data_IF_047231732215
#
_entry.id   IF_047231732215
#
_cell.length_a   1.000
_cell.length_b   1.000
_cell.length_c   1.000
_cell.angle_alpha   90.00
_cell.angle_beta   90.00
_cell.angle_gamma   90.00
#
_symmetry.space_group_name_H-M   'P 1'
#
loop_
_entity.id
_entity.type
_entity.pdbx_description
1 polymer ?
#
# COMPACT_ATOMS: atom_id res chain seq x y z
N UNK A 1 59.08 46.44 16.84
CA UNK A 1 59.05 45.63 18.14
C UNK A 1 57.31 45.00 18.33
N UNK A 2 57.54 43.29 18.02
CA UNK A 2 56.76 42.51 18.05
C UNK A 2 56.64 42.21 20.06
N UNK A 3 55.43 42.40 20.74
CA UNK A 3 55.73 42.17 21.98
C UNK A 3 55.47 40.88 21.94
N UNK A 4 56.44 39.59 22.24
CA UNK A 4 56.08 38.61 22.50
C UNK A 4 55.58 38.21 23.82
N UNK A 5 54.11 37.55 24.01
CA UNK A 5 53.26 37.39 25.14
C UNK A 5 54.04 36.12 25.78
N UNK A 6 54.23 35.85 26.67
CA UNK A 6 55.32 34.98 27.38
C UNK A 6 54.43 34.37 27.23
N UNK A 7 54.37 32.61 26.75
CA UNK A 7 53.35 31.68 27.23
C UNK A 7 53.67 30.86 28.20
N UNK A 8 55.04 31.23 29.37
CA UNK A 8 54.97 30.74 30.35
C UNK A 8 55.18 31.85 31.93
N UNK A 9 54.10 32.37 32.88
CA UNK A 9 54.52 32.97 33.98
C UNK A 9 55.56 32.19 34.99
N UNK A 10 56.45 32.58 35.20
CA UNK A 10 56.85 31.76 36.48
C UNK A 10 57.04 32.96 37.73
N UNK A 11 56.64 32.32 39.08
CA UNK A 11 56.30 33.27 40.14
C UNK A 11 57.54 33.21 41.26
N UNK A 12 57.67 33.77 41.81
CA UNK A 12 59.61 33.85 42.57
C UNK A 12 59.98 32.59 43.50
N UNK A 13 58.27 31.92 43.88
CA UNK A 13 58.44 30.78 44.30
C UNK A 13 58.63 29.42 43.51
N UNK A 14 58.70 29.73 42.34
CA UNK A 14 59.16 28.90 40.95
C UNK A 14 57.99 27.84 40.82
N UNK A 15 57.11 28.73 40.97
CA UNK A 15 55.43 28.19 40.03
C UNK A 15 55.31 28.35 38.63
N UNK A 16 55.53 27.40 37.73
CA UNK A 16 55.31 27.97 36.40
C UNK A 16 53.30 27.67 35.76
N UNK A 17 53.29 28.78 35.63
CA UNK A 17 52.09 29.26 35.07
C UNK A 17 52.18 28.75 33.48
N UNK A 18 51.26 27.88 32.62
CA UNK A 18 51.28 27.74 31.06
C UNK A 18 49.84 28.47 30.45
N UNK A 19 49.93 29.23 29.88
CA UNK A 19 48.37 29.89 29.23
C UNK A 19 48.03 28.81 28.54
N UNK A 20 46.81 28.29 28.92
CA UNK A 20 45.98 26.85 28.24
C UNK A 20 45.81 27.73 27.00
N UNK A 21 45.78 26.86 26.02
CA UNK A 21 45.14 27.40 24.94
C UNK A 21 43.52 27.78 24.91
N UNK A 22 43.17 28.47 24.00
CA UNK A 22 41.48 28.92 23.96
C UNK A 22 40.99 27.23 23.10
N UNK A 23 39.75 26.93 24.10
CA UNK A 23 39.38 25.13 23.40
C UNK A 23 38.73 25.37 21.92
N UNK A 24 38.63 26.37 21.00
CA UNK A 24 38.44 26.53 20.14
C UNK A 24 39.40 26.09 18.77
N UNK A 25 40.92 25.79 19.60
CA UNK A 25 42.13 25.86 18.93
C UNK A 25 42.38 24.32 19.14
N UNK A 26 41.94 23.61 19.92
CA UNK A 26 42.07 22.35 20.53
C UNK A 26 41.53 21.38 19.42
N UNK A 27 41.93 20.51 18.48
CA UNK A 27 41.03 19.56 17.90
C UNK A 27 40.11 19.18 18.30
N UNK A 28 39.83 18.33 19.56
CA UNK A 28 38.85 18.04 20.78
C UNK A 28 37.66 18.90 20.70
N UNK A 29 38.31 19.70 20.34
CA UNK A 29 37.01 20.77 20.38
C UNK A 29 35.57 20.85 19.11
N UNK A 30 36.31 20.80 17.57
CA UNK A 30 35.91 20.60 16.61
C UNK A 30 35.07 18.72 16.61
N UNK A 31 35.92 18.03 16.81
CA UNK A 31 35.32 16.60 16.85
C UNK A 31 34.04 16.20 17.80
N UNK A 32 34.00 17.10 18.65
CA UNK A 32 32.82 16.77 19.84
C UNK A 32 31.59 17.76 19.23
N UNK A 33 31.53 18.55 18.52
CA UNK A 33 30.78 19.42 17.60
C UNK A 33 30.20 18.48 16.22
N UNK A 34 31.17 18.09 15.92
CA UNK A 34 30.93 17.30 14.75
C UNK A 34 30.06 16.28 15.22
N UNK A 35 30.68 15.29 16.02
CA UNK A 35 29.77 14.21 16.45
C UNK A 35 28.35 14.68 17.02
N UNK A 36 28.53 15.46 17.81
CA UNK A 36 26.93 16.19 17.95
C UNK A 36 26.13 16.44 16.99
N UNK A 37 26.63 17.09 16.23
CA UNK A 37 25.47 17.58 14.75
C UNK A 37 25.46 15.66 14.02
N UNK A 38 25.87 14.75 13.98
CA UNK A 38 25.87 14.09 13.50
C UNK A 38 24.86 12.48 14.12
N UNK A 39 24.97 12.83 15.69
CA UNK A 39 24.11 11.99 16.40
C UNK A 39 22.69 12.68 16.11
N UNK A 40 22.13 13.97 16.25
CA UNK A 40 21.09 14.65 15.83
C UNK A 40 20.44 14.34 14.46
N UNK A 41 21.65 14.16 13.66
CA UNK A 41 20.80 13.77 12.26
C UNK A 41 20.62 11.77 11.82
N UNK A 42 21.15 11.33 12.96
CA UNK A 42 21.17 9.87 13.13
C UNK A 42 19.83 9.97 13.84
N UNK A 43 19.57 10.73 14.83
CA UNK A 43 17.95 10.39 15.01
C UNK A 43 16.65 11.07 14.53
N UNK A 44 17.43 11.92 13.94
CA UNK A 44 15.62 12.25 12.80
C UNK A 44 15.87 11.24 11.71
N UNK A 45 16.38 10.91 11.52
CA UNK A 45 16.79 9.60 10.05
C UNK A 45 15.82 8.65 10.61
N UNK A 46 16.17 7.67 11.67
CA UNK A 46 15.89 6.96 12.36
C UNK A 46 14.60 6.88 12.86
N UNK A 47 14.04 8.69 13.31
CA UNK A 47 12.71 8.94 13.32
C UNK A 47 11.84 8.51 12.43
N UNK A 48 12.37 9.51 11.51
CA UNK A 48 11.93 9.21 9.42
C UNK A 48 11.64 8.34 9.18
N UNK A 49 12.55 6.78 9.32
CA UNK A 49 12.10 5.65 8.91
C UNK A 49 11.19 4.96 9.65
N UNK A 50 10.99 5.14 11.31
CA UNK A 50 10.05 5.01 12.00
C UNK A 50 8.30 5.11 11.92
N UNK A 51 8.29 6.58 11.15
CA UNK A 51 6.99 7.36 11.26
C UNK A 51 6.98 6.59 9.53
N UNK A 52 7.49 6.64 8.80
CA UNK A 52 7.34 5.92 7.40
C UNK A 52 6.91 4.79 7.26
N UNK A 53 7.73 3.28 8.46
CA UNK A 53 7.37 2.34 8.46
C UNK A 53 6.03 2.42 9.16
N UNK A 54 6.05 3.08 10.57
CA UNK A 54 4.43 3.08 11.17
C UNK A 54 3.46 3.36 10.40
N UNK A 55 3.20 4.37 9.31
CA UNK A 55 2.24 5.00 8.38
C UNK A 55 2.32 3.69 7.73
N UNK A 56 2.92 2.89 6.79
CA UNK A 56 3.32 2.12 5.96
C UNK A 56 1.96 0.69 6.89
N UNK A 57 3.18 0.21 7.74
CA UNK A 57 2.12 -1.15 9.17
C UNK A 57 0.94 -0.19 9.51
N UNK A 58 0.52 0.93 9.26
CA UNK A 58 -1.11 0.97 9.68
C UNK A 58 -1.97 1.41 8.62
N UNK A 59 -1.28 1.28 7.14
CA UNK A 59 -2.23 0.84 6.45
C UNK A 59 -2.14 -0.76 5.94
N UNK A 60 -1.61 -1.40 6.45
CA UNK A 60 -2.02 -3.26 6.73
C UNK A 60 -2.79 -3.41 7.17
N UNK A 61 -2.84 -2.61 8.68
CA UNK A 61 -3.68 -2.94 9.99
C UNK A 61 -5.04 -2.44 9.44
N UNK A 62 -5.47 -1.00 8.54
CA UNK A 62 -6.81 -0.76 8.02
C UNK A 62 -6.80 -2.21 7.10
N UNK A 63 -6.02 -2.70 6.25
CA UNK A 63 -6.80 -3.55 5.31
C UNK A 63 -7.31 -4.79 6.36
N UNK A 64 -6.67 -5.26 7.25
CA UNK A 64 -7.26 -6.30 8.41
C UNK A 64 -8.52 -5.71 9.05
N UNK A 65 -8.75 -4.29 9.22
CA UNK A 65 -10.10 -3.83 9.97
C UNK A 65 -11.32 -3.93 8.95
N UNK A 66 -10.93 -3.63 7.45
CA UNK A 66 -12.37 -3.90 6.82
C UNK A 66 -12.46 -5.00 6.36
N UNK A 67 -12.15 -5.93 6.52
CA UNK A 67 -12.77 -7.46 6.51
C UNK A 67 -14.02 -7.72 7.02
N UNK A 68 -14.68 -6.62 8.06
CA UNK A 68 -15.26 -6.75 9.09
C UNK A 68 -16.27 -5.90 8.96
N UNK A 69 -16.15 -5.17 7.92
CA UNK A 69 -17.34 -4.44 7.62
C UNK A 69 -17.86 -3.84 6.50
N UNK A 70 -17.49 -5.34 5.38
CA UNK A 70 -18.31 -5.16 4.02
C UNK A 70 -19.61 -5.39 4.05
N UNK A 71 -20.44 -4.48 3.11
CA UNK A 71 -21.71 -4.56 3.00
C UNK A 71 -21.61 -5.73 1.64
N UNK A 72 -22.84 -6.92 2.15
CA UNK A 72 -22.74 -7.57 0.96
C UNK A 72 -24.16 -7.78 0.35
N UNK A 73 -24.24 -7.66 -1.24
CA UNK A 73 -24.83 -7.58 -2.09
C UNK A 73 -24.97 -9.24 -2.74
N UNK A 74 -25.89 -9.11 -3.28
CA UNK A 74 -25.83 -10.84 -4.17
C UNK A 74 -25.78 -10.04 -6.06
N UNK A 75 -25.02 -11.13 -6.25
CA UNK A 75 -24.38 -11.18 -7.98
C UNK A 75 -26.05 -10.34 -8.46
N UNK A 76 -25.75 -9.56 -9.34
CA UNK A 76 -26.27 -8.83 -9.94
C UNK A 76 -26.90 -7.44 -9.40
N UNK A 77 -26.82 -7.44 -8.19
CA UNK A 77 -27.13 -6.36 -7.24
C UNK A 77 -26.47 -5.15 -8.36
N UNK A 78 -26.80 -3.84 -7.84
CA UNK A 78 -26.03 -2.80 -8.87
C UNK A 78 -25.83 -1.71 -7.50
N UNK A 79 -24.50 -1.41 -7.43
CA UNK A 79 -24.11 -0.08 -5.97
C UNK A 79 -23.72 0.78 -6.96
N UNK A 80 -24.23 1.98 -6.52
CA UNK A 80 -23.56 3.06 -6.39
C UNK A 80 -22.81 4.04 -5.63
N UNK A 81 -21.28 4.24 -5.71
CA UNK A 81 -20.32 4.71 -5.25
C UNK A 81 -20.39 6.19 -4.52
N UNK A 82 -19.83 7.09 -3.92
CA UNK A 82 -20.08 8.18 -3.42
C UNK A 82 -19.34 9.21 -4.49
N UNK A 83 -18.30 8.72 -5.40
CA UNK A 83 -17.42 9.29 -6.60
C UNK A 83 -18.45 9.08 -8.10
N UNK A 84 -19.31 8.23 -7.71
CA UNK A 84 -20.82 8.47 -8.93
C UNK A 84 -19.92 7.47 -9.92
N UNK A 85 -19.31 6.35 -9.19
CA UNK A 85 -19.06 4.94 -10.31
C UNK A 85 -20.12 4.07 -9.34
N UNK A 86 -20.75 3.00 -10.74
CA UNK A 86 -22.02 2.56 -10.12
C UNK A 86 -21.56 1.14 -10.57
N UNK A 87 -21.19 -0.04 -9.87
CA UNK A 87 -20.52 -1.09 -10.23
C UNK A 87 -21.81 -2.28 -10.57
N UNK A 88 -21.64 -3.13 -11.00
CA UNK A 88 -22.92 -4.56 -11.14
C UNK A 88 -22.06 -5.56 -11.11
N UNK A 89 -21.78 -6.26 -10.27
CA UNK A 89 -21.05 -8.06 -10.86
C UNK A 89 -22.18 -8.94 -10.78
N UNK A 90 -22.21 -9.02 -12.29
CA UNK A 90 -23.43 -10.38 -13.41
C UNK A 90 -23.53 -11.63 -12.21
N UNK A 91 -22.31 -12.34 -12.32
CA UNK A 91 -21.92 -13.69 -12.76
C UNK A 91 -20.06 -13.63 -12.05
N UNK A 92 -20.23 -14.93 -10.97
CA UNK A 92 -18.29 -15.25 -10.75
C UNK A 92 -18.72 -17.21 -11.28
N UNK A 93 -18.19 -17.52 -12.10
CA UNK A 93 -18.24 -18.62 -12.50
C UNK A 93 -16.34 -19.11 -12.43
N UNK A 94 -16.83 -20.58 -12.29
CA UNK A 94 -15.44 -21.57 -11.96
C UNK A 94 -15.26 -22.37 -13.47
N UNK A 95 -14.26 -22.09 -13.95
CA UNK A 95 -14.02 -22.43 -15.60
C UNK A 95 -13.12 -23.71 -15.23
N UNK A 96 -13.69 -24.76 -14.78
CA UNK A 96 -12.65 -26.02 -14.27
C UNK A 96 -12.24 -26.27 -15.61
N UNK A 97 -12.45 -26.32 -17.16
CA UNK A 97 -12.32 -26.83 -17.91
C UNK A 97 -10.85 -25.89 -18.76
N UNK A 98 -11.28 -24.60 -18.76
CA UNK A 98 -10.13 -23.78 -19.29
C UNK A 98 -9.03 -23.72 -18.31
N UNK A 99 -8.12 -24.29 -18.38
CA UNK A 99 -6.48 -24.20 -17.91
C UNK A 99 -5.75 -22.90 -18.54
N UNK A 100 -5.66 -22.12 -17.12
CA UNK A 100 -4.97 -21.12 -17.75
C UNK A 100 -3.60 -21.30 -18.70
N UNK A 101 -2.98 -20.12 -19.61
CA UNK A 101 -2.14 -20.36 -20.21
C UNK A 101 -0.42 -20.15 -19.12
N UNK A 102 -0.28 -21.21 -18.88
CA UNK A 102 1.54 -20.81 -17.76
C UNK A 102 1.33 -21.86 -16.49
N UNK A 103 1.90 -21.57 -15.64
CA UNK A 103 2.47 -22.11 -14.41
C UNK A 103 1.06 -22.12 -13.59
N UNK A 104 0.21 -21.52 -13.56
CA UNK A 104 -1.25 -21.89 -12.89
C UNK A 104 -1.59 -22.67 -13.32
N UNK A 105 -1.46 -23.42 -11.87
CA UNK A 105 -1.75 -25.67 -11.90
C UNK A 105 -3.62 -26.01 -11.81
N UNK A 106 -3.89 -24.46 -11.98
CA UNK A 106 -5.54 -24.95 -11.08
C UNK A 106 -7.15 -24.06 -12.30
N UNK A 107 -8.26 -24.21 -11.86
CA UNK A 107 -9.26 -23.65 -12.41
C UNK A 107 -9.06 -22.16 -12.59
N UNK A 108 -9.39 -21.86 -13.32
CA UNK A 108 -10.15 -20.46 -13.90
C UNK A 108 -11.07 -20.21 -13.74
N UNK A 109 -11.43 -18.93 -12.12
CA UNK A 109 -12.30 -17.77 -11.72
C UNK A 109 -12.42 -16.69 -12.75
N UNK A 110 -14.05 -16.84 -13.22
CA UNK A 110 -14.20 -15.74 -14.01
C UNK A 110 -15.09 -14.56 -13.68
N UNK A 111 -14.96 -13.46 -13.23
CA UNK A 111 -16.36 -12.49 -12.69
C UNK A 111 -16.46 -11.64 -13.49
N UNK A 112 -17.74 -11.24 -13.81
CA UNK A 112 -17.83 -10.36 -15.11
C UNK A 112 -18.58 -8.92 -14.30
N UNK A 113 -18.11 -7.68 -14.81
CA UNK A 113 -18.08 -6.72 -14.22
C UNK A 113 -18.81 -5.74 -15.07
N UNK A 114 -19.88 -4.78 -15.03
CA UNK A 114 -20.48 -3.49 -15.07
C UNK A 114 -20.38 -2.69 -14.72
N UNK A 115 -19.08 -1.59 -15.11
CA UNK A 115 -19.03 -0.31 -14.30
C UNK A 115 -19.78 0.62 -15.47
N UNK A 116 -20.26 1.34 -14.74
CA UNK A 116 -21.16 2.87 -15.10
C UNK A 116 -20.81 4.21 -14.49
N UNK A 117 -20.39 4.89 -15.24
CA UNK A 117 -19.78 6.54 -14.82
C UNK A 117 -20.98 7.02 -14.85
N UNK A 118 -21.58 7.34 -13.93
CA UNK A 118 -22.69 8.29 -13.06
C UNK A 118 -22.68 9.70 -12.66
N UNK A 119 -21.51 9.96 -12.43
CA UNK A 119 -20.67 11.68 -11.98
C UNK A 119 -20.85 12.52 -13.16
N UNK A 120 -20.65 13.90 -12.94
CA UNK A 120 -20.32 14.78 -13.82
C UNK A 120 -19.04 14.78 -14.16
N UNK A 121 -18.25 14.09 -14.19
CA UNK A 121 -16.83 14.27 -14.62
C UNK A 121 -16.21 12.57 -14.96
N UNK A 122 -15.21 12.70 -15.55
CA UNK A 122 -14.45 11.32 -15.79
C UNK A 122 -13.81 10.68 -14.77
N UNK A 123 -13.59 9.26 -14.47
CA UNK A 123 -13.38 8.53 -13.80
C UNK A 123 -12.28 7.72 -13.90
N UNK A 124 -11.46 7.55 -13.65
CA UNK A 124 -10.20 6.69 -13.58
C UNK A 124 -10.78 5.12 -13.27
N UNK A 125 -10.50 4.24 -13.94
CA UNK A 125 -10.52 2.72 -13.79
C UNK A 125 -9.31 1.83 -13.46
N UNK A 126 -9.36 0.74 -12.32
CA UNK A 126 -7.98 0.17 -12.56
C UNK A 126 -8.58 -1.05 -11.79
N UNK A 127 -8.43 -2.26 -12.63
CA UNK A 127 -8.45 -3.90 -12.89
C UNK A 127 -8.04 -4.08 -11.02
N UNK A 128 -6.94 -3.81 -10.52
CA UNK A 128 -6.34 -4.32 -9.03
C UNK A 128 -7.52 -3.97 -8.08
N UNK A 129 -8.99 -2.80 -8.53
CA UNK A 129 -9.26 -2.54 -7.20
C UNK A 129 -10.13 -3.36 -7.33
N UNK A 130 -10.27 -4.26 -7.90
CA UNK A 130 -11.23 -5.56 -7.61
C UNK A 130 -10.34 -6.71 -7.02
N UNK A 131 -10.52 -7.02 -5.80
CA UNK A 131 -10.21 -8.58 -5.85
C UNK A 131 -11.34 -9.23 -4.86
N UNK A 132 -11.12 -10.71 -5.50
CA UNK A 132 -11.84 -11.89 -6.04
C UNK A 132 -11.25 -12.34 -4.15
N UNK A 133 -12.14 -12.94 -3.31
CA UNK A 133 -12.06 -13.91 -2.31
C UNK A 133 -12.98 -15.10 -1.82
N UNK A 134 -12.24 -16.04 -1.33
CA UNK A 134 -13.26 -16.70 -1.51
C UNK A 134 -13.90 -16.57 0.26
N UNK A 135 -14.40 -17.79 0.64
CA UNK A 135 -14.97 -17.87 2.43
C UNK A 135 -14.17 -17.45 3.66
N UNK A 136 -12.91 -18.12 3.44
CA UNK A 136 -11.80 -17.66 4.60
C UNK A 136 -11.39 -16.20 4.00
N UNK A 137 -11.99 -15.34 2.97
CA UNK A 137 -11.47 -14.08 2.89
C UNK A 137 -10.46 -14.20 2.38
N UNK A 138 -9.53 -15.20 1.77
CA UNK A 138 -7.96 -15.19 0.84
C UNK A 138 -8.39 -14.55 -0.07
N UNK A 139 -7.50 -13.89 -0.96
CA UNK A 139 -7.54 -13.03 -1.75
C UNK A 139 -6.75 -13.96 -3.31
N UNK A 140 -7.62 -14.07 -4.24
CA UNK A 140 -6.78 -14.60 -5.47
C UNK A 140 -5.96 -13.61 -5.93
N UNK A 141 -5.19 -14.13 -7.19
CA UNK A 141 -4.12 -13.17 -8.03
C UNK A 141 -4.97 -13.04 -9.26
N UNK A 142 -4.90 -12.09 -9.61
CA UNK A 142 -5.33 -11.26 -11.28
C UNK A 142 -4.78 -12.31 -12.53
N UNK A 143 -5.48 -12.87 -13.01
CA UNK A 143 -4.66 -13.30 -14.07
C UNK A 143 -4.73 -12.30 -15.56
N UNK A 144 -3.27 -12.75 -16.15
CA UNK A 144 -2.80 -11.90 -17.54
C UNK A 144 -3.60 -12.13 -18.07
N UNK A 145 -4.20 -13.44 -18.73
CA UNK A 145 -5.57 -13.48 -19.84
C UNK A 145 -6.48 -12.52 -19.34
N UNK A 146 -6.89 -11.37 -18.65
CA UNK A 146 -7.70 -10.83 -18.53
C UNK A 146 -7.73 -9.94 -19.55
N UNK A 147 -6.37 -8.79 -19.50
CA UNK A 147 -5.91 -7.96 -20.68
C UNK A 147 -5.70 -8.69 -21.97
N UNK A 148 -5.82 -9.99 -22.28
CA UNK A 148 -6.14 -10.79 -23.34
C UNK A 148 -7.24 -10.52 -24.06
N UNK A 149 -8.69 -11.07 -23.14
CA UNK A 149 -9.42 -11.28 -23.51
C UNK A 149 -11.11 -10.02 -23.55
N UNK A 150 -10.29 -8.90 -22.60
CA UNK A 150 -11.03 -7.35 -22.01
C UNK A 150 -10.77 -6.55 -22.64
N UNK A 151 -11.33 -5.44 -22.94
CA UNK A 151 -10.77 -3.93 -23.57
C UNK A 151 -10.93 -3.33 -22.24
N UNK A 152 -9.54 -3.23 -21.38
CA UNK A 152 -9.46 -2.44 -20.11
C UNK A 152 -9.16 -1.17 -20.64
N UNK A 153 -9.89 -0.52 -19.92
CA UNK A 153 -9.88 1.13 -20.19
C UNK A 153 -9.22 1.54 -18.91
N UNK A 154 -8.62 2.57 -18.56
CA UNK A 154 -8.03 3.62 -17.64
C UNK A 154 -8.54 4.18 -17.02
N UNK A 155 -9.88 4.73 -17.71
CA UNK A 155 -10.75 6.07 -17.82
C UNK A 155 -12.05 5.65 -18.60
N UNK A 156 -13.26 6.15 -17.79
CA UNK A 156 -14.54 5.97 -18.18
C UNK A 156 -15.17 7.57 -18.15
N UNK A 157 -15.49 7.70 -19.54
CA UNK A 157 -16.07 9.09 -19.92
C UNK A 157 -17.23 9.36 -19.13
N UNK A 158 -17.85 10.34 -18.97
CA UNK A 158 -19.50 10.86 -18.52
C UNK A 158 -20.47 9.93 -19.34
N UNK A 159 -21.12 9.31 -18.39
CA UNK A 159 -22.10 8.50 -18.37
C UNK A 159 -21.32 7.27 -19.57
N UNK A 160 -20.72 6.99 -19.68
CA UNK A 160 -19.85 5.76 -20.68
C UNK A 160 -20.25 4.50 -19.80
N UNK A 161 -20.61 3.52 -20.41
CA UNK A 161 -20.43 2.22 -19.39
C UNK A 161 -19.73 0.91 -20.05
N UNK A 162 -19.19 0.26 -19.29
CA UNK A 162 -18.09 -0.62 -20.05
C UNK A 162 -18.40 -2.27 -18.75
N UNK A 163 -17.79 -2.97 -19.80
CA UNK A 163 -17.89 -4.55 -19.08
C UNK A 163 -16.30 -5.13 -19.32
N UNK A 164 -16.25 -5.78 -18.05
CA UNK A 164 -14.76 -6.31 -17.98
C UNK A 164 -15.35 -7.46 -17.22
N UNK A 165 -14.53 -8.96 -18.44
CA UNK A 165 -14.37 -10.13 -17.53
C UNK A 165 -12.86 -10.39 -17.37
N UNK A 166 -13.08 -10.07 -15.45
CA UNK A 166 -11.78 -10.22 -14.54
C UNK A 166 -11.63 -12.01 -14.83
N UNK A 167 -10.02 -12.58 -14.97
CA UNK A 167 -10.05 -13.61 -14.62
C UNK A 167 -8.99 -13.84 -13.62
N UNK A 168 -9.17 -14.86 -12.82
CA UNK A 168 -8.35 -15.06 -11.36
C UNK A 168 -7.86 -16.38 -11.44
N UNK A 169 -6.80 -16.62 -10.96
CA UNK A 169 -6.02 -18.26 -10.84
C UNK A 169 -6.45 -18.65 -9.52
N UNK A 170 -7.77 -19.89 -9.95
CA UNK A 170 -8.41 -20.39 -8.96
C UNK A 170 -7.47 -21.19 -8.23
N UNK A 171 -6.67 -22.11 -8.30
CA UNK A 171 -5.63 -22.41 -7.77
C UNK A 171 -6.96 -24.09 -8.05
N UNK A 172 -6.70 -24.65 -7.10
CA UNK A 172 -8.19 -26.03 -7.06
C UNK A 172 -9.31 -25.88 -7.17
N UNK A 173 -10.01 -24.41 -7.12
CA UNK A 173 -11.45 -24.29 -7.56
C UNK A 173 -12.11 -24.86 -6.07
N UNK A 174 -11.27 -25.20 -4.91
CA UNK A 174 -11.91 -25.44 -4.27
C UNK A 174 -12.87 -24.97 -2.99
N UNK A 175 -12.44 -23.70 -2.95
CA UNK A 175 -12.84 -22.82 -1.77
C UNK A 175 -14.17 -21.75 -2.05
N UNK A 176 -14.97 -22.79 -3.14
CA UNK A 176 -16.41 -22.13 -3.06
C UNK A 176 -16.94 -21.68 -1.73
N UNK A 177 -18.07 -20.45 -1.84
CA UNK A 177 -18.47 -19.66 -2.22
C UNK A 177 -16.92 -18.46 -2.85
N UNK A 178 -17.18 -18.15 -3.77
CA UNK A 178 -16.21 -16.44 -4.25
C UNK A 178 -17.42 -15.54 -3.89
N UNK A 179 -16.53 -14.68 -3.88
CA UNK A 179 -16.96 -13.21 -3.99
C UNK A 179 -15.86 -12.23 -4.48
N UNK A 180 -16.90 -11.04 -5.28
CA UNK A 180 -15.75 -10.09 -5.31
C UNK A 180 -15.91 -8.82 -4.45
N UNK A 181 -15.19 -8.31 -4.32
CA UNK A 181 -14.86 -6.58 -3.52
C UNK A 181 -14.27 -5.70 -4.23
N UNK A 182 -15.08 -4.52 -3.97
CA UNK A 182 -14.44 -3.38 -4.19
C UNK A 182 -14.83 -2.42 -3.14
N UNK A 183 -13.54 -1.48 -2.59
CA UNK A 183 -13.70 -1.06 -1.60
C UNK A 183 -14.36 -1.08 -0.17
N UNK A 184 -15.65 -1.00 0.14
CA UNK A 184 -16.29 -1.63 0.77
C UNK A 184 -17.89 -2.28 0.79
N UNK A 185 -17.80 -3.00 -0.55
CA UNK A 185 -18.70 -3.46 -0.75
C UNK A 185 -18.34 -5.05 -1.04
N UNK A 186 -18.94 -6.10 -1.29
CA UNK A 186 -18.47 -7.24 -1.71
C UNK A 186 -19.65 -7.74 -2.72
N UNK A 187 -19.56 -8.64 -3.48
CA UNK A 187 -21.09 -9.31 -4.12
C UNK A 187 -20.39 -10.42 -4.04
N UNK A 188 -21.76 -11.93 -4.08
CA UNK A 188 -21.49 -12.82 -3.69
C UNK A 188 -23.01 -13.74 -3.93
N UNK A 189 -22.86 -15.15 -4.41
CA UNK A 189 -23.69 -15.65 -4.10
C UNK A 189 -24.49 -15.63 -2.84
N UNK A 190 -25.63 -15.26 -2.42
CA UNK A 190 -25.85 -15.49 -0.77
C UNK A 190 -25.89 -16.53 -0.08
N UNK A 191 -25.36 -16.64 1.17
CA UNK A 191 -25.00 -17.74 1.41
C UNK A 191 -26.13 -18.43 1.72
N UNK A 192 -26.20 -20.09 1.39
CA UNK A 192 -27.33 -20.56 1.29
C UNK A 192 -27.71 -20.73 2.66
N UNK A 193 -28.28 -20.18 3.68
CA UNK A 193 -28.95 -20.18 4.76
C UNK A 193 -29.45 -21.93 4.65
N UNK A 194 -28.65 -23.19 4.95
CA UNK A 194 -29.27 -24.24 5.27
C UNK A 194 -30.27 -24.28 6.40
N UNK A 195 -31.38 -24.85 6.17
CA UNK A 195 -32.43 -24.64 7.67
C UNK A 195 -32.18 -25.98 7.96
#
# INVERSE_FOLDING_TARGET
MEEQVPHEITTPAGHVYRLKQPLYKQPLFWTTIISCVMLVFMTLVVAGLSIFNFAFLGHSARTAVYQDSYKHHRLGDSVRFENGMKITVQYIHVDSKERMKGQATGATITAKVIIENTSSESLPLNVYDFDLQDEMGESYVLDDATFDTTNIKEELAVGEKVEWKLMYDGEDGSQQPYTLAYDNVRWGEAKSVKF
#
